data_IF_964819767344
#
_entry.id   IF_964819767344
#
_cell.length_a   1.000
_cell.length_b   1.000
_cell.length_c   1.000
_cell.angle_alpha   90.00
_cell.angle_beta   90.00
_cell.angle_gamma   90.00
#
_symmetry.space_group_name_H-M   'P 1'
#
loop_
_entity.id
_entity.type
_entity.pdbx_description
1 polymer ?
#
# COMPACT_ATOMS: atom_id res chain seq x y z
N UNK A 1 6.50 -21.57 -16.30
CA UNK A 1 5.39 -21.72 -17.35
C UNK A 1 5.46 -20.72 -18.40
N UNK A 2 5.36 -19.37 -18.17
CA UNK A 2 5.40 -18.33 -19.55
C UNK A 2 6.95 -18.32 -19.91
N UNK A 3 8.11 -18.32 -19.22
CA UNK A 3 9.42 -18.54 -19.56
C UNK A 3 9.42 -19.88 -20.32
N UNK A 4 8.73 -21.30 -20.15
CA UNK A 4 8.96 -22.30 -20.77
C UNK A 4 8.59 -22.00 -22.17
N UNK A 5 7.09 -21.51 -22.44
CA UNK A 5 6.83 -20.98 -23.86
C UNK A 5 7.61 -20.13 -24.44
N UNK A 6 8.05 -19.09 -23.16
CA UNK A 6 8.65 -17.41 -24.68
C UNK A 6 9.82 -18.71 -25.36
N UNK A 7 10.78 -19.71 -24.15
CA UNK A 7 11.67 -20.60 -24.38
C UNK A 7 11.59 -21.22 -25.70
N UNK A 8 10.66 -21.98 -26.07
CA UNK A 8 10.29 -22.97 -26.98
C UNK A 8 10.12 -21.90 -28.30
N UNK A 9 8.85 -20.92 -27.94
CA UNK A 9 9.03 -19.97 -29.29
C UNK A 9 10.57 -19.21 -29.82
N UNK A 10 11.22 -18.72 -29.06
CA UNK A 10 12.53 -18.56 -29.21
C UNK A 10 13.36 -19.63 -29.63
N UNK A 11 13.47 -20.89 -29.90
CA UNK A 11 13.90 -21.61 -30.02
C UNK A 11 13.51 -22.33 -31.51
N UNK A 12 12.12 -22.26 -31.63
CA UNK A 12 11.24 -22.68 -32.87
C UNK A 12 11.97 -21.60 -33.83
N UNK A 13 11.81 -20.47 -33.26
CA UNK A 13 12.27 -19.01 -34.45
C UNK A 13 13.59 -19.06 -34.67
N UNK A 14 14.32 -19.67 -34.42
CA UNK A 14 15.98 -19.97 -34.11
C UNK A 14 16.47 -20.83 -35.27
N UNK A 15 15.33 -22.13 -34.91
CA UNK A 15 15.26 -23.02 -36.05
C UNK A 15 14.62 -23.31 -37.73
N UNK A 16 13.67 -21.86 -37.59
CA UNK A 16 13.22 -21.04 -38.63
C UNK A 16 11.96 -21.64 -39.18
N UNK A 17 11.45 -22.56 -37.68
CA UNK A 17 9.73 -23.23 -37.74
C UNK A 17 8.80 -21.95 -37.33
N UNK A 18 8.81 -21.22 -38.28
CA UNK A 18 7.68 -20.38 -37.90
C UNK A 18 6.23 -20.95 -37.76
N UNK A 19 5.98 -21.93 -38.08
CA UNK A 19 4.28 -22.23 -37.93
C UNK A 19 4.56 -22.46 -36.44
N UNK A 20 5.44 -23.50 -35.93
CA UNK A 20 5.44 -23.89 -34.34
C UNK A 20 6.18 -22.75 -33.67
N UNK A 21 6.49 -21.80 -33.94
CA UNK A 21 6.93 -20.29 -33.13
C UNK A 21 5.78 -19.23 -33.06
N UNK A 22 4.87 -19.45 -34.30
CA UNK A 22 3.37 -19.00 -34.03
C UNK A 22 2.63 -19.63 -33.14
N UNK A 23 2.25 -20.92 -32.87
CA UNK A 23 1.57 -21.63 -32.52
C UNK A 23 1.88 -21.24 -31.04
N UNK A 24 3.18 -21.52 -30.66
CA UNK A 24 3.48 -20.74 -29.10
C UNK A 24 3.70 -19.55 -28.55
N UNK A 25 3.65 -18.79 -29.81
CA UNK A 25 2.93 -17.46 -29.43
C UNK A 25 1.67 -17.28 -29.27
N UNK A 26 1.03 -17.82 -29.61
CA UNK A 26 -0.30 -17.73 -29.64
C UNK A 26 -0.79 -18.43 -28.49
N UNK A 27 -0.05 -19.21 -27.96
CA UNK A 27 -0.60 -19.99 -26.87
C UNK A 27 0.62 -19.03 -25.46
N UNK A 28 1.05 -18.43 -26.00
CA UNK A 28 2.05 -17.51 -24.85
C UNK A 28 1.06 -16.34 -24.47
N UNK A 29 0.42 -15.69 -25.56
CA UNK A 29 -0.82 -14.43 -25.59
C UNK A 29 -1.89 -15.42 -24.59
N UNK A 30 -2.78 -16.27 -24.60
CA UNK A 30 -3.63 -16.99 -24.31
C UNK A 30 -3.40 -17.09 -22.97
N UNK A 31 -2.45 -17.77 -22.20
CA UNK A 31 -1.47 -17.31 -21.03
C UNK A 31 -1.02 -16.15 -19.85
N UNK A 32 -0.89 -14.61 -20.95
CA UNK A 32 -0.59 -13.79 -20.65
C UNK A 32 -1.91 -12.92 -20.30
N UNK A 33 -3.32 -13.28 -20.84
CA UNK A 33 -4.22 -13.00 -20.92
C UNK A 33 -4.37 -13.16 -19.54
N UNK A 34 -4.64 -14.38 -19.08
CA UNK A 34 -5.39 -15.14 -17.96
C UNK A 34 -5.12 -14.89 -17.22
N UNK A 35 -3.44 -14.72 -16.83
CA UNK A 35 -2.70 -14.03 -15.80
C UNK A 35 -2.85 -12.75 -15.64
N UNK A 36 -2.91 -12.17 -16.15
CA UNK A 36 -3.66 -10.42 -16.22
C UNK A 36 -4.69 -10.14 -15.97
N UNK A 37 -5.63 -11.27 -15.58
CA UNK A 37 -7.12 -11.30 -15.17
C UNK A 37 -7.00 -11.88 -13.51
N UNK A 38 -5.39 -12.37 -13.26
CA UNK A 38 -5.92 -12.51 -11.75
C UNK A 38 -5.44 -11.81 -10.69
N UNK A 39 -6.28 -11.55 -9.70
CA UNK A 39 -6.68 -10.46 -8.76
C UNK A 39 -4.66 -10.52 -8.16
N UNK A 40 -4.71 -9.40 -8.06
CA UNK A 40 -3.17 -8.89 -7.30
C UNK A 40 -2.81 -9.53 -6.06
N UNK A 41 -4.29 -10.23 -5.45
CA UNK A 41 -4.50 -11.10 -3.98
C UNK A 41 -3.80 -12.69 -4.23
N UNK A 42 -3.50 -12.86 -5.25
CA UNK A 42 -3.38 -14.32 -5.57
C UNK A 42 -1.80 -14.31 -5.85
N UNK A 43 -1.14 -14.91 -4.75
CA UNK A 43 0.59 -15.02 -4.50
C UNK A 43 0.56 -16.50 -4.00
N UNK A 44 1.45 -17.42 -4.48
CA UNK A 44 1.93 -18.79 -3.56
C UNK A 44 2.08 -18.11 -1.89
N UNK A 45 1.60 -18.84 -1.00
CA UNK A 45 1.25 -18.47 0.29
C UNK A 45 2.32 -18.15 1.08
N UNK A 46 3.73 -18.96 0.51
CA UNK A 46 5.03 -18.62 1.14
C UNK A 46 5.68 -17.14 0.39
N UNK A 47 5.15 -16.43 -0.54
CA UNK A 47 5.22 -15.18 -1.13
C UNK A 47 4.32 -14.18 -0.68
N UNK A 48 3.14 -14.70 0.21
CA UNK A 48 1.86 -13.36 0.07
C UNK A 48 2.38 -12.66 1.58
N UNK A 49 2.72 -11.06 1.12
CA UNK A 49 3.26 -10.34 1.83
C UNK A 49 2.77 -8.91 1.33
N UNK A 50 1.58 -8.68 2.46
CA UNK A 50 0.86 -7.29 2.68
C UNK A 50 1.05 -6.20 3.42
N UNK A 51 1.01 -5.20 3.34
CA UNK A 51 1.07 -3.96 4.42
C UNK A 51 -0.20 -3.76 3.73
N UNK A 52 -1.59 -3.53 5.07
CA UNK A 52 -2.92 -3.24 5.26
C UNK A 52 -2.79 -2.12 5.94
N UNK A 53 -3.25 -0.67 5.37
CA UNK A 53 -3.57 0.48 6.15
C UNK A 53 -4.57 0.92 6.44
N UNK A 54 -5.74 0.78 7.37
CA UNK A 54 -6.78 0.93 7.74
C UNK A 54 -6.77 2.63 8.60
N UNK A 55 -7.96 3.29 8.76
CA UNK A 55 -8.43 4.13 9.79
C UNK A 55 -8.24 3.46 11.22
N UNK A 56 -7.46 3.91 11.70
CA UNK A 56 -7.14 3.95 13.27
C UNK A 56 -8.49 4.80 14.44
N UNK A 57 -8.56 4.11 15.64
CA UNK A 57 -9.01 4.52 16.62
C UNK A 57 -8.38 5.45 17.65
N UNK A 58 -7.37 5.43 17.41
CA UNK A 58 -6.23 6.18 18.12
C UNK A 58 -6.28 7.84 17.46
N UNK A 59 -6.12 8.96 17.52
CA UNK A 59 -6.19 10.08 17.51
C UNK A 59 -4.83 10.25 16.74
N UNK A 60 -4.90 11.21 15.35
CA UNK A 60 -3.46 11.26 14.55
C UNK A 60 -2.75 10.11 14.13
N UNK A 61 -3.28 9.16 14.26
CA UNK A 61 -2.82 7.77 13.70
C UNK A 61 -3.33 7.28 12.54
N UNK A 62 -2.67 6.04 11.84
CA UNK A 62 -3.57 5.01 10.99
C UNK A 62 -3.03 3.69 11.40
N UNK A 63 -3.53 2.87 11.47
CA UNK A 63 -3.97 1.46 11.64
C UNK A 63 -2.85 0.48 10.72
N UNK A 64 -1.59 0.28 11.22
CA UNK A 64 -0.72 -0.93 10.46
C UNK A 64 -1.44 -2.09 10.59
N UNK A 65 -1.67 -3.00 9.18
CA UNK A 65 -1.58 -4.73 9.31
C UNK A 65 -0.83 -5.08 8.77
N UNK A 66 0.10 -6.39 9.05
CA UNK A 66 1.25 -7.14 7.81
C UNK A 66 0.43 -8.46 7.82
N UNK A 67 -0.09 -8.59 6.84
CA UNK A 67 -0.19 -9.96 5.87
C UNK A 67 1.07 -10.40 5.87
N UNK A 68 1.54 -11.68 6.20
CA UNK A 68 3.08 -12.51 6.15
C UNK A 68 2.82 -13.97 6.19
N UNK A 69 2.82 -14.55 4.91
CA UNK A 69 2.25 -15.70 4.60
C UNK A 69 1.34 -16.24 5.18
N UNK A 70 0.32 -15.45 4.93
CA UNK A 70 -1.33 -16.21 5.23
C UNK A 70 -1.24 -15.78 7.02
N UNK A 71 -0.71 -15.24 7.43
CA UNK A 71 -0.47 -14.64 9.50
C UNK A 71 -1.08 -13.22 9.17
N UNK A 72 -2.16 -12.77 9.75
CA UNK A 72 -2.23 -11.34 9.91
C UNK A 72 -1.48 -10.95 11.59
N UNK A 73 -0.99 -10.41 11.58
CA UNK A 73 -0.39 -9.16 12.21
C UNK A 73 -0.83 -7.74 12.92
N UNK A 74 -0.69 -7.48 13.67
CA UNK A 74 -1.53 -5.99 14.05
C UNK A 74 -3.13 -5.71 14.97
N UNK A 75 -3.47 -4.48 15.21
CA UNK A 75 -2.54 -3.35 14.16
C UNK A 75 -1.59 -3.04 15.29
N UNK A 76 -0.71 -2.45 14.45
CA UNK A 76 0.37 -1.10 14.88
C UNK A 76 -0.22 0.38 14.76
N UNK A 77 -0.20 0.85 15.78
CA UNK A 77 -0.71 2.60 15.53
C UNK A 77 0.62 3.21 14.38
N UNK A 78 0.50 3.91 13.88
CA UNK A 78 1.50 4.66 13.04
C UNK A 78 1.07 5.99 13.09
N UNK A 79 2.04 7.31 13.99
CA UNK A 79 1.56 8.20 13.62
C UNK A 79 2.25 9.37 13.07
N UNK A 80 0.93 9.83 12.11
CA UNK A 80 0.88 10.89 11.53
C UNK A 80 1.55 12.13 11.70
N UNK A 81 1.84 12.62 12.99
CA UNK A 81 2.28 13.78 13.19
C UNK A 81 3.85 14.52 12.61
N UNK A 82 3.47 14.94 12.24
CA UNK A 82 4.96 16.08 11.07
C UNK A 82 4.63 15.45 10.00
N UNK A 83 3.86 14.51 9.19
CA UNK A 83 3.54 14.24 8.16
C UNK A 83 2.85 15.88 7.21
N UNK A 84 3.09 15.76 5.61
CA UNK A 84 2.42 16.72 5.33
C UNK A 84 1.63 16.16 4.50
N UNK A 85 0.27 16.56 5.34
CA UNK A 85 -1.26 15.99 4.93
C UNK A 85 -1.45 16.44 3.42
N UNK A 86 -1.56 15.67 2.39
CA UNK A 86 -2.01 16.72 1.67
C UNK A 86 -3.58 16.86 1.47
N UNK A 87 -3.73 17.72 0.90
CA UNK A 87 -5.51 18.27 1.18
C UNK A 87 -5.43 17.88 -0.51
N UNK A 88 -6.13 17.28 -0.57
CA UNK A 88 -6.79 17.38 -2.51
C UNK A 88 -7.46 18.27 -3.12
N UNK A 89 -8.09 18.97 -1.93
CA UNK A 89 -8.55 20.48 -2.32
C UNK A 89 -7.98 21.47 -2.67
N UNK A 90 -6.87 21.58 -2.25
CA UNK A 90 -5.57 22.49 -2.50
C UNK A 90 -5.09 22.39 -4.49
N UNK A 91 -5.64 21.70 -5.12
CA UNK A 91 -5.50 21.23 -6.35
C UNK A 91 -6.42 22.28 -7.51
N UNK A 92 -7.38 23.37 -7.42
CA UNK A 92 -7.88 24.66 -7.43
C UNK A 92 -6.80 25.50 -7.46
N UNK A 93 -5.79 25.62 -8.49
CA UNK A 93 -5.25 27.17 -8.84
C UNK A 93 -6.37 27.77 -9.69
N UNK A 94 -7.38 28.30 -8.48
CA UNK A 94 -7.98 29.31 -8.89
C UNK A 94 -7.06 30.26 -9.18
N UNK A 95 -6.94 31.40 -10.42
CA UNK A 95 -6.12 32.61 -10.68
C UNK A 95 -7.29 33.77 -10.53
N UNK A 96 -8.30 33.32 -9.59
CA UNK A 96 -8.88 34.41 -9.19
C UNK A 96 -8.76 35.01 -7.88
N UNK A 97 -8.05 35.13 -6.94
CA UNK A 97 -7.76 35.78 -5.62
C UNK A 97 -8.58 36.80 -5.28
N UNK A 98 -9.90 36.16 -4.81
CA UNK A 98 -10.18 37.12 -4.10
C UNK A 98 -9.64 38.12 -3.12
N UNK A 99 -9.41 39.11 -2.99
CA UNK A 99 -8.75 40.18 -2.06
C UNK A 99 -9.61 39.93 -0.74
N UNK A 100 -8.81 38.87 -0.17
CA UNK A 100 -9.35 39.05 1.51
C UNK A 100 -8.72 40.04 2.48
N UNK A 101 -9.24 40.52 2.60
CA UNK A 101 -8.76 41.89 3.79
C UNK A 101 -8.20 41.36 4.54
N UNK A 102 -6.68 41.32 4.78
CA UNK A 102 -5.57 41.80 5.63
C UNK A 102 -6.32 42.67 6.76
N UNK A 103 -6.66 42.17 8.00
CA UNK A 103 -6.75 43.11 8.99
C UNK A 103 -5.37 43.00 9.57
N UNK A 104 -4.94 44.38 10.13
CA UNK A 104 -3.55 44.62 10.55
C UNK A 104 -3.77 44.06 12.00
N UNK A 105 -3.13 42.93 12.52
CA UNK A 105 -2.89 42.64 13.81
C UNK A 105 -1.88 43.56 14.26
N UNK A 106 -2.09 44.19 15.30
CA UNK A 106 -0.86 44.83 16.08
C UNK A 106 0.47 43.84 16.39
N UNK A 107 1.67 44.30 16.23
CA UNK A 107 2.23 43.54 16.87
C UNK A 107 3.14 43.97 18.26
N UNK A 108 1.88 42.94 18.97
CA UNK A 108 2.70 43.24 20.48
C UNK A 108 2.25 42.30 21.31
N UNK A 109 2.62 41.05 21.19
CA UNK A 109 2.44 39.83 21.98
C UNK A 109 3.66 39.05 21.98
N UNK A 110 4.86 39.29 22.62
CA UNK A 110 6.27 38.30 22.85
C UNK A 110 5.28 37.05 23.75
N UNK A 111 5.00 35.96 23.05
CA UNK A 111 4.56 34.79 23.95
C UNK A 111 3.49 33.66 23.36
N UNK A 112 3.24 33.52 22.02
CA UNK A 112 2.36 32.84 21.56
C UNK A 112 3.54 32.00 20.74
N UNK A 113 4.25 31.02 21.69
CA UNK A 113 5.17 29.72 20.31
C UNK A 113 3.83 29.59 19.67
N UNK A 114 3.75 29.85 18.47
CA UNK A 114 3.38 29.52 17.61
C UNK A 114 3.67 28.11 17.40
N UNK A 115 2.94 27.10 17.44
CA UNK A 115 3.40 25.49 17.44
C UNK A 115 4.07 25.17 16.30
N UNK A 116 4.77 25.52 15.53
CA UNK A 116 5.75 25.64 14.22
C UNK A 116 5.39 23.99 13.80
N UNK A 117 4.12 23.53 12.73
CA UNK A 117 4.29 22.32 12.99
C UNK A 117 5.73 22.07 12.15
N UNK A 118 6.85 21.08 12.91
CA UNK A 118 7.81 20.60 12.73
C UNK A 118 7.67 19.22 11.66
N UNK A 119 7.58 20.01 10.64
CA UNK A 119 7.52 19.01 9.55
C UNK A 119 8.98 18.00 9.16
N UNK A 120 8.21 17.02 9.69
CA UNK A 120 9.46 15.70 10.11
C UNK A 120 9.98 14.99 8.47
N UNK A 121 11.51 15.14 8.67
CA UNK A 121 12.17 14.81 7.55
C UNK A 121 11.19 13.44 7.05
N UNK A 122 11.49 13.03 5.66
CA UNK A 122 11.16 12.31 4.95
C UNK A 122 11.91 10.46 5.43
N UNK A 123 13.27 11.09 5.84
CA UNK A 123 14.27 9.59 6.41
C UNK A 123 13.25 9.21 7.40
N UNK A 124 13.08 10.30 8.45
CA UNK A 124 12.73 9.55 9.79
C UNK A 124 11.03 9.08 9.58
N UNK A 125 10.56 9.01 9.04
CA UNK A 125 9.17 8.69 8.38
C UNK A 125 9.20 7.54 7.77
N UNK A 126 10.19 7.15 6.96
CA UNK A 126 10.46 6.03 6.63
C UNK A 126 11.09 5.04 7.48
N UNK A 127 11.95 5.37 8.19
CA UNK A 127 12.57 4.66 9.12
C UNK A 127 11.37 4.04 10.47
N UNK A 128 10.39 5.22 10.37
CA UNK A 128 9.09 4.63 11.78
C UNK A 128 8.22 4.18 10.93
N UNK A 129 8.10 3.79 10.02
CA UNK A 129 7.65 2.73 8.80
C UNK A 129 7.92 1.32 8.79
N UNK A 130 9.65 0.98 8.81
CA UNK A 130 10.35 0.12 8.91
C UNK A 130 10.53 -0.38 10.28
N UNK A 131 10.22 0.17 11.21
CA UNK A 131 10.14 0.16 12.30
C UNK A 131 9.21 -1.06 12.96
N UNK A 132 7.85 0.01 12.76
CA UNK A 132 6.34 -0.66 12.70
C UNK A 132 6.58 -2.13 12.15
N UNK A 133 6.73 -2.30 10.76
CA UNK A 133 6.82 -3.39 9.72
C UNK A 133 7.51 -4.70 10.07
N UNK A 134 8.95 -4.23 11.07
CA UNK A 134 9.93 -4.86 11.69
C UNK A 134 9.17 -5.43 13.06
N UNK A 135 8.43 -4.95 13.73
CA UNK A 135 7.41 -5.33 14.83
C UNK A 135 6.16 -6.32 14.49
N UNK A 136 5.27 -5.85 13.51
CA UNK A 136 4.84 -6.66 13.16
C UNK A 136 5.03 -8.17 12.35
N UNK A 137 6.15 -7.93 11.58
CA UNK A 137 6.54 -9.01 11.35
C UNK A 137 7.44 -10.01 12.30
N UNK A 138 7.74 -9.36 13.64
CA UNK A 138 8.48 -10.18 14.46
C UNK A 138 6.70 -11.07 15.17
N UNK A 139 5.81 -9.89 15.54
CA UNK A 139 4.24 -10.63 16.04
C UNK A 139 3.90 -11.79 15.41
N UNK A 140 4.08 -11.67 13.82
CA UNK A 140 3.56 -12.49 12.93
C UNK A 140 4.45 -14.04 13.22
N UNK A 141 5.83 -13.24 13.63
CA UNK A 141 6.88 -14.89 13.72
C UNK A 141 6.37 -15.78 15.04
N UNK A 142 5.71 -15.01 16.25
CA UNK A 142 5.45 -15.97 17.34
C UNK A 142 3.83 -16.26 17.44
N UNK A 143 3.21 -16.19 16.03
CA UNK A 143 1.79 -16.85 16.02
C UNK A 143 2.64 -18.14 15.84
N UNK A 144 1.72 -19.01 16.20
CA UNK A 144 2.25 -20.87 15.95
C UNK A 144 1.03 -20.90 14.76
N UNK A 145 1.34 -21.18 13.53
CA UNK A 145 0.62 -21.27 12.43
C UNK A 145 0.32 -22.64 12.14
N UNK A 146 -1.38 -23.09 12.63
CA UNK A 146 -2.39 -24.08 12.48
C UNK A 146 -2.49 -23.73 11.28
N UNK A 147 -3.08 -25.02 10.68
CA UNK A 147 -4.09 -24.66 9.38
C UNK A 147 -5.19 -24.06 9.13
N UNK A 148 -5.86 -24.31 10.54
CA UNK A 148 -6.86 -23.14 11.15
C UNK A 148 -6.76 -21.74 11.40
N UNK A 149 -5.72 -21.46 12.00
CA UNK A 149 -5.45 -20.13 11.77
C UNK A 149 -4.78 -19.25 10.65
N UNK A 150 -4.52 -20.04 9.86
CA UNK A 150 -4.10 -19.70 8.59
C UNK A 150 -5.23 -19.23 7.92
N UNK A 151 -6.39 -20.16 7.85
CA UNK A 151 -7.26 -20.01 7.25
C UNK A 151 -8.46 -19.36 7.29
N UNK A 152 -8.31 -18.96 8.90
CA UNK A 152 -9.23 -17.90 9.65
C UNK A 152 -8.96 -16.57 9.05
N UNK A 153 -7.51 -16.23 9.45
CA UNK A 153 -6.48 -14.98 8.55
C UNK A 153 -6.80 -14.89 7.15
N UNK A 154 -6.64 -15.87 6.08
CA UNK A 154 -7.16 -15.37 4.87
C UNK A 154 -8.20 -15.04 4.41
N UNK A 155 -9.19 -15.98 5.31
CA UNK A 155 -10.90 -15.69 5.28
C UNK A 155 -10.87 -14.12 5.36
N UNK A 156 -10.32 -13.82 6.52
CA UNK A 156 -10.64 -12.09 6.98
C UNK A 156 -10.00 -11.42 6.08
N UNK A 157 -8.70 -11.60 5.63
CA UNK A 157 -8.19 -11.03 4.40
C UNK A 157 -8.91 -10.56 3.55
N UNK A 158 -9.44 -11.97 2.55
CA UNK A 158 -9.99 -12.10 1.59
C UNK A 158 -11.70 -11.42 1.50
N UNK A 159 -12.45 -11.61 2.64
CA UNK A 159 -13.62 -10.94 2.65
C UNK A 159 -12.85 -9.34 2.75
N UNK A 160 -12.37 -8.86 3.11
CA UNK A 160 -11.70 -7.31 3.42
C UNK A 160 -11.83 -6.73 2.06
N UNK A 161 -10.69 -7.74 1.32
CA UNK A 161 -9.98 -7.15 0.03
C UNK A 161 -10.86 -7.69 -1.08
N UNK A 162 -12.07 -8.02 -0.62
CA UNK A 162 -13.18 -8.31 -1.81
C UNK A 162 -14.09 -7.42 -1.91
N UNK A 163 -14.21 -6.51 -1.29
CA UNK A 163 -15.29 -5.18 -0.57
C UNK A 163 -15.13 -4.54 -2.29
N UNK A 164 -16.37 -3.88 -2.16
CA UNK A 164 -16.13 -2.83 -3.04
C UNK A 164 -15.67 -1.70 -2.54
N UNK A 165 -15.15 -0.90 -3.91
CA UNK A 165 -13.90 -0.23 -3.24
C UNK A 165 -14.69 1.34 -2.31
N UNK A 166 -15.78 1.05 -2.44
CA UNK A 166 -16.93 2.43 -1.68
C UNK A 166 -17.16 1.68 -0.18
N UNK A 167 -16.85 0.33 0.12
CA UNK A 167 -17.04 -0.37 1.54
C UNK A 167 -16.25 -0.93 2.16
N UNK A 168 -14.74 -0.72 0.93
CA UNK A 168 -13.26 -1.11 1.82
C UNK A 168 -12.78 0.31 2.35
N UNK A 169 -12.52 0.15 3.67
CA UNK A 169 -11.77 1.59 3.81
C UNK A 169 -10.38 0.88 4.01
N UNK A 170 -9.55 2.05 4.06
CA UNK A 170 -8.07 1.59 3.83
C UNK A 170 -7.61 1.14 2.44
N UNK A 171 -6.65 0.68 2.30
CA UNK A 171 -5.27 0.65 1.32
C UNK A 171 -4.59 -0.47 1.72
N UNK A 172 -3.96 -1.25 0.47
CA UNK A 172 -3.18 -2.60 0.66
C UNK A 172 -2.08 -2.41 -0.71
N UNK A 173 -0.76 -2.92 0.30
CA UNK A 173 0.23 -2.72 -0.83
C UNK A 173 0.85 -4.57 -0.47
N UNK A 174 1.00 -5.02 -1.69
CA UNK A 174 1.92 -6.12 -1.97
C UNK A 174 3.35 -5.45 -2.17
N UNK A 175 4.23 -7.00 -1.57
CA UNK A 175 5.53 -7.15 -1.33
C UNK A 175 5.48 -7.31 -3.57
N UNK A 176 6.57 -6.58 -3.50
CA UNK A 176 7.33 -7.10 -4.78
C UNK A 176 8.00 -8.79 -5.13
N UNK A 177 8.53 -9.10 -6.35
CA UNK A 177 9.21 -10.38 -6.45
C UNK A 177 10.35 -10.53 -5.20
N UNK A 178 11.16 -9.11 -4.47
CA UNK A 178 12.11 -9.02 -4.06
C UNK A 178 11.73 -8.86 -2.36
N UNK A 179 10.45 -9.14 -2.32
CA UNK A 179 9.82 -9.17 -0.94
C UNK A 179 10.04 -7.49 0.08
N UNK A 180 10.04 -6.59 -0.95
CA UNK A 180 10.22 -5.28 -0.85
C UNK A 180 8.99 -4.19 -0.69
N UNK A 181 8.69 -3.55 -0.33
CA UNK A 181 7.00 -2.71 -0.15
C UNK A 181 7.50 -1.15 -0.72
N UNK A 182 6.45 -0.61 -1.56
CA UNK A 182 6.80 0.62 -2.05
C UNK A 182 6.51 1.56 -1.14
N UNK A 183 7.52 2.01 -0.03
CA UNK A 183 7.30 2.47 1.22
C UNK A 183 6.84 3.83 0.73
N UNK A 184 7.61 4.56 -0.17
CA UNK A 184 7.10 6.18 -0.90
C UNK A 184 5.12 5.95 -1.26
N UNK A 185 4.75 5.15 -1.74
CA UNK A 185 3.58 4.85 -2.15
C UNK A 185 2.70 4.62 -0.68
N UNK A 186 3.45 3.65 0.55
CA UNK A 186 2.86 3.58 1.60
C UNK A 186 2.73 4.87 2.16
N UNK A 187 3.84 5.65 2.27
CA UNK A 187 3.25 7.10 3.02
C UNK A 187 2.34 7.84 2.68
N UNK A 188 2.66 8.09 1.09
CA UNK A 188 1.19 9.02 0.79
C UNK A 188 0.08 8.28 0.73
N UNK A 189 -0.32 7.37 1.25
CA UNK A 189 -1.35 6.22 1.39
C UNK A 189 -1.67 6.41 2.72
N UNK A 190 -0.78 6.57 3.52
CA UNK A 190 -0.87 6.84 5.22
C UNK A 190 -1.82 8.55 5.11
N UNK A 191 -0.96 9.36 4.28
CA UNK A 191 -1.80 10.71 4.11
C UNK A 191 -3.37 10.67 4.00
N UNK A 192 -3.80 9.84 2.72
CA UNK A 192 -4.94 9.86 2.13
C UNK A 192 -5.58 8.91 3.10
N UNK A 193 -5.41 7.94 3.72
CA UNK A 193 -6.28 6.73 4.51
C UNK A 193 -6.64 7.64 6.03
N UNK A 194 -5.54 8.67 6.17
CA UNK A 194 -5.88 9.66 7.92
C UNK A 194 -7.17 10.83 7.24
N UNK A 195 -6.92 11.01 6.30
CA UNK A 195 -7.78 12.31 5.60
C UNK A 195 -9.04 11.38 5.63
N UNK A 196 -9.30 10.95 4.92
CA UNK A 196 -10.58 10.41 4.44
C UNK A 196 -11.39 9.95 6.16
N UNK A 197 -10.70 9.41 7.01
CA UNK A 197 -11.06 8.90 7.97
C UNK A 197 -11.66 10.59 8.75
N UNK A 198 -11.18 11.50 8.89
CA UNK A 198 -11.76 12.71 9.15
C UNK A 198 -13.17 13.97 8.44
N UNK A 199 -13.16 12.86 7.38
CA UNK A 199 -14.15 13.65 6.34
C UNK A 199 -15.68 13.31 6.64
N UNK A 200 -15.65 12.28 7.94
CA UNK A 200 -16.82 11.65 7.72
C UNK A 200 -17.20 12.24 8.99
#
# INVERSE_FOLDING_TARGET
MIEKITAERDAASADLDFEKAAQAHARLQKVQAVVALMSPAVHQLSKLFALILQPSAEPESVALFFLSRGLLAGPADYSVQGMRLHNEQSGSTSLYLQPTAVEAVPLAAEGAAEAAVQTVSRNILEERLQQAITELTSQSAGIKASSQILSDHLCLFSRWFHRTQAQRTGEVFFADDTDSLPQKQILRAVSRVFSSSHLT
#
